data_IF_953183209449
#
_entry.id   IF_953183209449
#
_cell.length_a   1.000
_cell.length_b   1.000
_cell.length_c   1.000
_cell.angle_alpha   90.00
_cell.angle_beta   90.00
_cell.angle_gamma   90.00
#
_symmetry.space_group_name_H-M   'P 1'
#
loop_
_entity.id
_entity.type
_entity.pdbx_description
1 polymer ?
#
# COMPACT_ATOMS: atom_id res chain seq x y z
N UNK A 1 11.71 23.22 7.13
CA UNK A 1 10.46 22.39 7.56
C UNK A 1 11.31 21.33 6.29
N UNK A 2 10.75 20.03 6.68
CA UNK A 2 10.85 18.61 5.90
C UNK A 2 9.50 17.81 5.27
N UNK A 3 9.49 17.83 4.33
CA UNK A 3 8.30 17.52 3.84
C UNK A 3 8.41 15.76 4.11
N UNK A 4 7.26 15.38 4.28
CA UNK A 4 6.34 14.04 4.64
C UNK A 4 6.24 13.20 3.70
N UNK A 5 6.84 12.02 3.38
CA UNK A 5 6.01 11.28 2.32
C UNK A 5 5.67 9.73 2.92
N UNK A 6 4.86 9.58 3.15
CA UNK A 6 4.16 8.30 3.89
C UNK A 6 4.02 7.05 2.75
N UNK A 7 4.23 5.79 2.80
CA UNK A 7 4.22 4.70 2.30
C UNK A 7 2.58 4.08 2.34
N UNK A 8 1.82 4.12 3.82
CA UNK A 8 0.63 3.99 4.08
C UNK A 8 -0.10 4.58 5.37
N UNK A 9 -1.15 4.14 5.35
CA UNK A 9 -1.47 5.05 7.10
C UNK A 9 -2.90 4.43 6.61
N UNK A 10 -3.35 4.38 8.28
CA UNK A 10 -4.54 3.93 8.96
C UNK A 10 -5.11 5.03 10.14
N UNK A 11 -6.29 4.97 10.06
CA UNK A 11 -6.94 5.51 11.00
C UNK A 11 -7.73 5.20 12.39
N UNK A 12 -7.00 5.76 13.15
CA UNK A 12 -7.56 5.14 15.02
C UNK A 12 -8.13 6.27 15.25
N UNK A 13 -9.41 6.32 15.74
CA UNK A 13 -10.43 7.34 16.28
C UNK A 13 -10.03 8.74 15.42
N UNK A 14 -9.82 9.82 15.74
CA UNK A 14 -9.51 10.70 15.06
C UNK A 14 -7.92 11.06 14.82
N UNK A 15 -7.23 10.17 14.53
CA UNK A 15 -6.08 10.08 14.34
C UNK A 15 -5.52 9.18 13.35
N UNK A 16 -4.58 9.53 12.22
CA UNK A 16 -3.84 9.26 11.12
C UNK A 16 -2.89 8.47 11.29
N UNK A 17 -2.61 7.35 11.72
CA UNK A 17 -0.73 6.68 11.77
C UNK A 17 -0.56 6.41 10.59
N UNK A 18 0.85 7.30 10.25
CA UNK A 18 1.31 7.06 9.16
C UNK A 18 2.69 6.35 9.20
N UNK A 19 3.15 5.06 8.24
CA UNK A 19 4.77 5.07 8.23
C UNK A 19 4.98 5.86 6.96
N UNK A 20 6.42 6.75 7.73
CA UNK A 20 6.78 7.20 6.36
C UNK A 20 8.03 6.49 5.01
N UNK A 21 8.22 7.24 4.06
CA UNK A 21 8.84 6.03 3.67
C UNK A 21 10.08 6.47 2.84
N UNK A 22 10.86 7.16 3.69
CA UNK A 22 12.05 7.42 3.82
C UNK A 22 13.21 7.28 4.92
N UNK A 23 12.22 7.42 6.15
CA UNK A 23 13.22 7.43 7.07
C UNK A 23 11.87 5.53 8.22
N UNK A 24 12.87 5.59 8.97
CA UNK A 24 12.44 4.50 10.09
C UNK A 24 11.37 5.61 11.26
N UNK A 25 10.34 6.20 10.44
CA UNK A 25 9.67 6.89 11.66
C UNK A 25 8.29 6.55 11.06
N UNK A 26 7.42 6.77 12.58
CA UNK A 26 5.84 6.39 12.98
C UNK A 26 5.74 7.97 13.03
N UNK A 27 4.68 8.67 12.32
CA UNK A 27 3.98 9.54 12.22
C UNK A 27 2.17 9.38 13.19
N UNK A 28 1.72 10.28 14.38
CA UNK A 28 0.01 10.25 14.02
C UNK A 28 0.17 12.23 13.77
N UNK A 29 -0.87 11.92 13.16
CA UNK A 29 -1.74 13.22 12.14
C UNK A 29 -3.09 13.08 13.02
N UNK A 30 -3.21 14.44 13.70
CA UNK A 30 -4.76 14.81 14.40
C UNK A 30 -5.80 14.93 13.13
N UNK A 31 -6.49 14.44 12.69
CA UNK A 31 -7.31 14.67 11.22
C UNK A 31 -7.94 16.07 11.70
N UNK A 32 -8.50 16.37 12.39
CA UNK A 32 -9.19 17.75 12.85
C UNK A 32 -8.28 18.98 12.94
N UNK A 33 -7.48 18.49 13.27
CA UNK A 33 -6.36 19.93 13.87
C UNK A 33 -4.99 20.38 13.57
N UNK A 34 -5.11 18.92 12.38
CA UNK A 34 -3.61 19.08 11.96
C UNK A 34 -2.62 18.90 12.53
N UNK A 35 -2.55 18.70 13.88
CA UNK A 35 -1.16 18.43 14.22
C UNK A 35 -0.49 17.42 14.48
N UNK A 36 1.11 17.31 14.08
CA UNK A 36 1.26 16.25 13.56
C UNK A 36 2.89 15.86 14.28
N UNK A 37 2.79 14.59 14.77
CA UNK A 37 3.83 14.33 16.29
C UNK A 37 4.64 12.86 15.90
N UNK A 38 5.63 12.77 16.16
CA UNK A 38 6.34 11.67 15.67
C UNK A 38 6.09 10.99 17.04
N UNK A 39 5.47 9.56 16.74
CA UNK A 39 4.97 8.64 17.59
C UNK A 39 6.20 7.42 17.94
N UNK A 40 6.60 7.08 16.85
CA UNK A 40 7.80 6.02 16.98
C UNK A 40 9.07 5.52 15.92
N UNK A 41 9.84 4.49 15.95
CA UNK A 41 10.80 3.76 15.07
C UNK A 41 10.67 2.42 15.20
N UNK A 42 10.47 1.83 14.42
CA UNK A 42 10.37 0.31 14.40
C UNK A 42 11.79 -0.07 14.93
N UNK A 43 12.46 -0.99 15.90
CA UNK A 43 13.27 -1.19 16.61
C UNK A 43 13.93 -2.48 15.90
N UNK A 44 15.41 -1.79 16.06
CA UNK A 44 16.51 -2.74 15.63
C UNK A 44 16.39 -2.48 14.02
N UNK A 45 15.28 -1.72 12.92
CA UNK A 45 16.05 -1.45 11.72
C UNK A 45 16.48 0.11 11.66
N UNK A 46 16.94 0.10 10.44
CA UNK A 46 18.07 1.43 10.00
C UNK A 46 16.86 2.43 10.27
N UNK A 47 17.30 3.56 10.68
CA UNK A 47 16.64 4.49 10.88
C UNK A 47 16.90 5.07 9.04
N UNK A 48 17.56 5.37 8.41
CA UNK A 48 17.29 5.95 7.04
C UNK A 48 17.43 4.54 6.30
N UNK A 49 16.47 3.54 6.49
CA UNK A 49 15.72 2.82 5.65
C UNK A 49 14.50 2.90 4.83
N UNK A 50 14.93 3.04 3.73
CA UNK A 50 13.57 3.51 2.37
C UNK A 50 12.83 2.23 2.68
N UNK A 51 11.24 2.80 2.50
CA UNK A 51 10.39 1.97 2.99
C UNK A 51 10.52 0.71 3.16
N UNK A 52 10.76 0.88 5.03
CA UNK A 52 10.57 -0.40 5.86
C UNK A 52 8.98 -0.91 6.15
N UNK A 53 8.09 -0.34 6.19
CA UNK A 53 6.68 -0.95 5.91
C UNK A 53 5.80 -0.23 4.66
N UNK A 54 5.04 -1.58 4.37
CA UNK A 54 4.56 -1.23 3.04
C UNK A 54 2.91 -0.99 3.33
N UNK A 55 2.21 -1.71 4.41
CA UNK A 55 1.31 -1.66 4.88
C UNK A 55 1.55 -1.89 6.38
N UNK A 56 0.13 -0.51 6.67
CA UNK A 56 -0.05 -0.68 8.31
C UNK A 56 -1.58 -0.84 8.69
N UNK A 57 -1.97 -1.58 9.81
CA UNK A 57 -3.01 -1.82 10.14
C UNK A 57 -3.36 -1.95 11.35
N UNK A 58 -4.71 -1.28 12.07
CA UNK A 58 -5.07 -1.16 13.07
C UNK A 58 -6.02 -2.54 13.33
N UNK A 59 -5.50 -3.35 14.72
CA UNK A 59 -6.25 -4.26 15.14
C UNK A 59 -6.60 -4.07 16.68
N UNK A 60 -7.32 -3.63 17.37
CA UNK A 60 -7.37 -3.87 18.64
C UNK A 60 -7.06 -2.59 19.11
N UNK A 61 -5.98 -2.78 20.24
CA UNK A 61 -4.84 -1.97 20.46
C UNK A 61 -3.77 -2.06 19.72
N UNK A 62 -3.64 -2.30 19.16
CA UNK A 62 -2.47 -2.95 17.88
C UNK A 62 -2.49 -1.97 17.02
N UNK A 63 -0.93 -1.45 16.38
CA UNK A 63 -0.98 -1.35 14.70
C UNK A 63 0.21 -2.36 14.55
N UNK A 64 -0.01 -2.99 13.66
CA UNK A 64 0.85 -4.20 12.79
C UNK A 64 1.10 -3.60 11.58
N UNK A 65 2.53 -3.65 11.03
CA UNK A 65 3.07 -3.36 10.14
C UNK A 65 3.51 -4.23 9.36
N UNK A 66 3.49 -4.41 7.84
CA UNK A 66 3.28 -5.59 7.15
C UNK A 66 4.88 -4.80 6.24
N UNK A 67 5.87 -5.79 6.30
CA UNK A 67 7.05 -5.21 5.61
C UNK A 67 7.43 -5.00 4.03
N UNK A 68 7.88 -4.19 3.79
CA UNK A 68 8.49 -4.33 2.61
C UNK A 68 9.66 -4.40 2.43
N UNK A 69 11.00 -4.10 3.49
CA UNK A 69 12.13 -4.04 3.55
C UNK A 69 12.99 -3.88 4.93
N UNK A 70 11.46 -4.40 5.78
CA UNK A 70 11.81 -4.30 7.11
C UNK A 70 11.81 -6.23 7.31
N UNK A 71 13.19 -6.46 8.15
CA UNK A 71 13.54 -8.28 7.95
C UNK A 71 11.77 -8.76 8.63
N UNK A 72 11.08 -8.58 9.82
CA UNK A 72 10.08 -8.85 10.11
C UNK A 72 9.13 -7.99 10.34
N UNK A 73 8.05 -8.66 10.71
CA UNK A 73 6.48 -7.99 10.86
C UNK A 73 6.70 -7.65 12.14
N UNK A 74 5.95 -6.39 12.10
CA UNK A 74 5.92 -5.70 13.62
C UNK A 74 4.89 -5.44 14.40
N UNK A 75 4.49 -5.10 15.16
CA UNK A 75 3.01 -5.05 16.36
C UNK A 75 3.89 -3.41 16.99
N UNK A 76 2.91 -2.66 17.25
CA UNK A 76 3.15 -1.71 18.42
C UNK A 76 1.87 -1.61 19.12
N UNK A 77 1.85 -1.77 20.61
CA UNK A 77 0.77 -1.38 21.21
C UNK A 77 0.58 -0.83 21.55
N UNK A 78 -0.52 0.42 20.79
CA UNK A 78 -0.22 1.82 21.50
C UNK A 78 -0.60 2.61 22.56
N UNK A 79 -1.38 1.28 23.78
CA UNK A 79 -1.74 1.72 25.29
C UNK A 79 -0.31 1.32 25.86
N UNK A 80 0.54 0.66 25.62
CA UNK A 80 2.04 0.07 26.28
C UNK A 80 3.01 0.83 25.55
N UNK A 81 2.84 1.11 24.52
CA UNK A 81 4.14 1.24 23.63
C UNK A 81 4.73 0.45 23.76
N UNK A 82 4.91 -0.60 23.37
CA UNK A 82 5.44 -1.25 23.49
C UNK A 82 5.45 -2.80 22.30
N UNK A 83 6.78 -2.83 21.51
CA UNK A 83 6.63 -3.41 20.25
C UNK A 83 7.15 -5.02 20.54
N UNK A 84 6.74 -5.72 19.48
CA UNK A 84 6.60 -7.38 19.42
C UNK A 84 7.70 -7.41 17.61
N UNK A 85 7.96 -8.18 17.39
CA UNK A 85 8.42 -8.90 16.22
C UNK A 85 8.03 -10.03 15.95
N UNK A 86 7.69 -10.30 14.92
CA UNK A 86 7.20 -11.53 14.42
C UNK A 86 8.62 -12.21 13.45
N UNK A 87 9.03 -13.38 13.53
CA UNK A 87 10.36 -13.57 12.27
C UNK A 87 9.44 -14.15 11.26
N UNK A 88 10.11 -14.15 10.20
CA UNK A 88 9.56 -14.45 8.66
C UNK A 88 10.39 -15.89 8.18
N UNK A 89 9.34 -16.79 8.19
CA UNK A 89 10.34 -18.57 7.71
C UNK A 89 10.86 -17.70 6.76
N UNK A 90 12.08 -18.57 6.34
CA UNK A 90 13.05 -18.07 5.00
C UNK A 90 12.55 -19.11 4.36
N UNK A 91 12.05 -18.56 2.48
CA UNK A 91 11.55 -19.87 1.88
C UNK A 91 12.74 -20.01 0.85
N UNK A 92 13.22 -21.10 0.78
CA UNK A 92 14.11 -21.26 -0.49
C UNK A 92 14.05 -20.71 -1.71
N UNK A 93 14.86 -20.46 -2.57
CA UNK A 93 14.84 -20.11 -3.72
C UNK A 93 14.11 -18.75 -4.04
N UNK A 94 14.25 -17.75 -3.28
CA UNK A 94 13.40 -16.58 -3.22
C UNK A 94 14.62 -15.77 -2.99
N UNK A 95 14.79 -14.90 -3.59
CA UNK A 95 16.69 -14.06 -3.35
C UNK A 95 16.04 -12.90 -3.44
N UNK A 96 15.23 -12.34 -3.48
CA UNK A 96 14.92 -10.93 -3.68
C UNK A 96 14.10 -10.29 -2.42
N UNK A 97 14.57 -8.72 -1.95
CA UNK A 97 13.92 -8.37 -0.37
C UNK A 97 12.34 -8.41 -0.84
N UNK A 98 11.84 -8.61 0.50
CA UNK A 98 10.39 -9.63 0.52
C UNK A 98 8.95 -8.25 0.84
N UNK A 99 9.00 -7.87 -0.35
CA UNK A 99 7.45 -6.79 -0.53
C UNK A 99 6.32 -7.76 0.21
N UNK A 100 5.66 -6.93 1.17
CA UNK A 100 4.53 -7.64 1.28
C UNK A 100 3.28 -6.18 1.62
N UNK A 101 2.73 -6.46 0.42
CA UNK A 101 2.13 -5.15 -0.40
C UNK A 101 0.90 -4.85 0.86
N UNK A 102 0.27 -6.20 1.22
CA UNK A 102 -1.16 -6.28 1.73
C UNK A 102 -1.02 -6.66 3.24
N UNK A 103 -1.71 -6.17 4.01
CA UNK A 103 -2.00 -6.78 5.52
C UNK A 103 -3.99 -6.81 5.38
N UNK A 104 -4.22 -7.78 5.61
CA UNK A 104 -6.11 -7.76 5.87
C UNK A 104 -6.23 -8.35 6.95
N UNK A 105 -7.10 -7.99 7.81
CA UNK A 105 -7.91 -8.52 9.05
C UNK A 105 -9.06 -8.58 8.59
N UNK A 106 -9.49 -10.08 9.25
CA UNK A 106 -10.37 -10.86 9.39
C UNK A 106 -10.61 -12.29 10.53
N UNK A 107 -11.12 -11.70 11.64
CA UNK A 107 -12.01 -12.19 12.66
C UNK A 107 -10.83 -11.50 13.35
N UNK A 108 -9.89 -12.60 14.39
CA UNK A 108 -8.76 -12.67 14.90
C UNK A 108 -7.62 -13.36 13.67
N UNK A 109 -7.10 -12.81 12.83
CA UNK A 109 -6.53 -13.63 11.97
C UNK A 109 -6.37 -12.29 10.67
N UNK A 110 -4.66 -12.22 10.90
CA UNK A 110 -4.03 -10.83 10.14
C UNK A 110 -3.61 -11.69 8.62
N UNK A 111 -3.75 -11.57 7.55
CA UNK A 111 -3.17 -11.85 6.31
C UNK A 111 -2.56 -11.41 5.71
N UNK A 112 -1.00 -11.50 5.94
CA UNK A 112 0.30 -10.88 5.29
C UNK A 112 0.40 -11.28 3.38
N UNK A 113 -0.05 -10.50 2.31
CA UNK A 113 -0.21 -10.78 1.32
C UNK A 113 1.14 -10.60 0.75
N UNK A 114 2.14 -11.50 0.27
CA UNK A 114 3.29 -11.60 -0.43
C UNK A 114 3.18 -10.76 -1.75
N UNK A 115 4.28 -10.49 -1.98
CA UNK A 115 4.11 -9.73 -3.66
C UNK A 115 5.43 -10.43 -4.44
N UNK A 116 6.32 -9.93 -3.14
CA UNK A 116 7.51 -10.92 -3.86
C UNK A 116 7.94 -11.53 -2.97
N UNK A 117 7.76 -11.94 -2.04
CA UNK A 117 7.59 -13.00 -0.36
C UNK A 117 6.49 -14.14 -0.90
N UNK A 118 7.19 -15.46 -1.17
CA UNK A 118 6.23 -16.40 -1.70
C UNK A 118 5.13 -17.32 -1.32
N UNK A 119 4.31 -16.00 -0.13
CA UNK A 119 3.56 -17.14 0.49
C UNK A 119 2.48 -16.13 1.21
N UNK A 120 1.37 -16.21 1.49
CA UNK A 120 0.46 -15.28 2.47
C UNK A 120 0.77 -15.99 4.30
N UNK A 121 1.09 -15.08 4.72
CA UNK A 121 1.43 -15.58 6.32
C UNK A 121 -0.23 -15.05 6.90
N UNK A 122 -0.54 -16.11 7.57
CA UNK A 122 -1.75 -16.26 8.64
C UNK A 122 -1.30 -15.94 9.84
N UNK A 123 -1.34 -14.42 10.77
CA UNK A 123 -1.12 -14.68 11.84
C UNK A 123 -2.58 -14.49 12.93
N UNK A 124 -2.46 -15.50 13.79
CA UNK A 124 -3.52 -15.77 14.80
C UNK A 124 -3.14 -14.36 15.91
N UNK A 125 -4.28 -13.29 15.89
CA UNK A 125 -3.81 -12.57 17.20
C UNK A 125 -4.14 -12.90 18.35
N UNK A 126 -4.29 -13.89 18.01
CA UNK A 126 -4.82 -14.43 20.09
C UNK A 126 -3.90 -15.49 20.62
N UNK A 127 -3.43 -16.16 19.59
CA UNK A 127 -2.21 -17.11 19.92
C UNK A 127 -1.05 -16.56 19.36
N UNK A 128 -0.32 -15.80 18.38
CA UNK A 128 0.74 -15.68 18.11
C UNK A 128 1.47 -16.29 17.09
N UNK A 129 0.24 -17.15 16.71
CA UNK A 129 0.65 -18.25 15.83
C UNK A 129 0.62 -17.71 14.43
N UNK A 130 2.06 -17.65 13.57
CA UNK A 130 2.02 -17.63 12.51
C UNK A 130 1.65 -19.09 11.12
N UNK A 131 0.42 -19.25 10.52
CA UNK A 131 0.64 -20.06 9.31
C UNK A 131 1.13 -19.34 7.81
N UNK A 132 1.73 -20.48 7.02
CA UNK A 132 2.43 -20.12 5.41
C UNK A 132 1.70 -21.02 4.97
N UNK A 133 0.83 -20.07 3.30
CA UNK A 133 0.01 -20.53 2.59
C UNK A 133 1.24 -20.42 1.49
N UNK A 134 2.01 -21.06 0.76
CA UNK A 134 2.38 -21.62 -0.37
C UNK A 134 2.48 -21.52 -1.53
N UNK A 135 1.08 -22.18 -1.73
CA UNK A 135 0.29 -22.89 -2.85
C UNK A 135 0.19 -21.99 -3.82
N UNK A 136 -0.55 -20.52 -3.93
CA UNK A 136 -0.96 -19.82 -4.64
C UNK A 136 0.33 -19.32 -5.55
N UNK A 137 1.53 -19.21 -4.74
CA UNK A 137 2.75 -18.82 -5.33
C UNK A 137 3.55 -19.81 -6.13
N UNK A 138 3.59 -20.63 -6.27
CA UNK A 138 4.02 -21.72 -7.00
C UNK A 138 3.53 -21.26 -8.63
N UNK A 139 2.31 -21.10 -8.76
CA UNK A 139 1.88 -20.14 -10.21
C UNK A 139 2.31 -19.03 -10.17
N UNK A 140 2.20 -18.10 -9.49
CA UNK A 140 2.65 -16.80 -8.99
C UNK A 140 4.24 -16.29 -9.82
N UNK A 141 4.74 -17.22 -8.54
CA UNK A 141 5.95 -16.90 -9.43
C UNK A 141 7.09 -16.85 -10.27
N UNK A 142 6.09 -18.06 -11.20
CA UNK A 142 6.71 -18.25 -12.63
C UNK A 142 6.41 -16.83 -13.55
N UNK A 143 5.11 -16.95 -13.61
CA UNK A 143 4.73 -15.69 -14.13
C UNK A 143 5.24 -13.94 -13.51
N UNK A 144 5.66 -13.90 -12.40
CA UNK A 144 6.72 -13.07 -11.37
C UNK A 144 7.92 -12.85 -11.93
N UNK A 145 8.41 -14.22 -12.13
CA UNK A 145 9.75 -13.78 -12.83
C UNK A 145 9.93 -13.35 -14.32
N UNK A 146 9.29 -14.21 -14.87
CA UNK A 146 9.26 -14.21 -16.34
C UNK A 146 8.74 -11.99 -16.69
N UNK A 147 8.11 -11.87 -16.19
CA UNK A 147 7.68 -10.53 -15.96
C UNK A 147 8.40 -9.58 -15.51
N UNK A 148 9.69 -10.13 -14.60
CA UNK A 148 10.25 -9.27 -13.90
C UNK A 148 9.51 -7.73 -13.04
N UNK A 149 8.43 -8.82 -12.23
CA UNK A 149 7.63 -7.90 -11.75
C UNK A 149 6.70 -8.29 -10.24
N UNK A 150 6.03 -7.66 -9.03
CA UNK A 150 5.78 -8.18 -8.12
C UNK A 150 4.05 -8.71 -8.86
N UNK A 151 3.59 -9.79 -8.13
CA UNK A 151 2.74 -10.33 -8.05
C UNK A 151 1.58 -9.36 -8.03
N UNK A 152 1.02 -8.77 -7.36
CA UNK A 152 -0.05 -7.79 -6.68
C UNK A 152 0.42 -6.64 -6.42
N UNK A 153 0.19 -5.54 -6.17
CA UNK A 153 0.00 -4.19 -5.59
C UNK A 153 -0.89 -4.40 -4.22
N UNK A 154 -0.87 -2.75 -4.21
CA UNK A 154 -1.59 -2.32 -2.53
C UNK A 154 -2.90 -2.14 -2.66
N UNK A 155 -3.88 -2.55 -3.44
CA UNK A 155 -5.56 -2.32 -3.77
C UNK A 155 -5.88 -3.86 -3.73
N UNK A 156 -7.09 -4.12 -3.27
CA UNK A 156 -7.73 -5.47 -3.12
C UNK A 156 -9.38 -5.22 -3.10
N UNK A 157 -9.92 -5.53 -2.79
CA UNK A 157 -11.23 -6.04 -2.68
C UNK A 157 -11.78 -7.03 -2.04
N UNK A 158 -12.37 -6.74 -0.45
CA UNK A 158 -13.10 -7.72 0.56
C UNK A 158 -14.79 -7.63 0.27
N UNK A 159 -15.17 -8.60 0.18
CA UNK A 159 -16.56 -9.45 0.02
C UNK A 159 -16.63 -10.52 1.20
N UNK A 160 -17.37 -10.03 2.05
CA UNK A 160 -17.57 -11.43 3.28
C UNK A 160 -15.91 -11.99 4.09
N UNK A 161 -15.74 -12.75 3.48
CA UNK A 161 -14.64 -13.56 3.92
C UNK A 161 -13.62 -13.74 2.40
N UNK A 162 -13.90 -13.55 1.59
CA UNK A 162 -13.27 -13.50 0.54
C UNK A 162 -12.79 -11.73 0.11
N UNK A 163 -11.15 -12.64 -0.36
CA UNK A 163 -10.25 -11.00 -0.77
C UNK A 163 -10.24 -11.25 -2.49
N UNK A 164 -10.02 -10.09 -3.14
CA UNK A 164 -9.76 -10.23 -4.50
C UNK A 164 -9.02 -9.42 -4.49
N UNK A 165 -7.37 -9.70 -5.02
CA UNK A 165 -6.47 -8.72 -5.53
C UNK A 165 -6.30 -9.29 -7.15
N UNK A 166 -6.50 -7.59 -7.91
CA UNK A 166 -5.49 -7.76 -9.62
C UNK A 166 -4.42 -8.32 -9.75
N UNK A 167 -4.17 -9.15 -10.83
CA UNK A 167 -2.37 -9.99 -10.82
C UNK A 167 -1.80 -8.55 -11.51
N UNK A 168 -0.18 -8.28 -10.80
CA UNK A 168 0.24 -7.49 -12.21
C UNK A 168 0.82 -8.71 -13.13
N UNK A 169 1.06 -9.65 -12.87
CA UNK A 169 1.64 -10.34 -14.13
C UNK A 169 1.24 -11.02 -15.03
N UNK A 170 -0.39 -11.12 -14.91
CA UNK A 170 -1.37 -11.75 -16.07
C UNK A 170 -2.61 -11.02 -15.60
N UNK A 171 -3.77 -11.40 -16.83
CA UNK A 171 -4.85 -11.29 -16.86
C UNK A 171 -6.02 -11.61 -16.08
N UNK A 172 -5.67 -12.23 -14.85
CA UNK A 172 -5.96 -13.06 -13.53
C UNK A 172 -6.52 -11.90 -12.18
N UNK A 173 -7.76 -11.98 -11.97
CA UNK A 173 -8.11 -11.78 -10.23
C UNK A 173 -7.82 -13.11 -9.30
N UNK A 174 -7.03 -12.79 -8.60
CA UNK A 174 -7.17 -13.76 -7.68
C UNK A 174 -7.98 -13.56 -6.17
N UNK A 175 -8.89 -14.88 -6.06
CA UNK A 175 -9.42 -14.87 -5.56
C UNK A 175 -9.42 -15.90 -4.23
N UNK A 176 -9.27 -15.20 -2.57
CA UNK A 176 -9.06 -16.27 -1.59
C UNK A 176 -10.41 -16.68 -0.68
N UNK A 177 -10.67 -17.26 -0.10
CA UNK A 177 -11.28 -17.27 1.21
C UNK A 177 -10.65 -17.40 2.46
N UNK A 178 -10.74 -16.35 3.19
CA UNK A 178 -9.97 -16.38 4.32
C UNK A 178 -10.25 -17.04 5.62
N UNK A 179 -11.63 -17.90 5.36
CA UNK A 179 -12.31 -19.14 6.43
C UNK A 179 -11.22 -20.06 5.66
N UNK A 180 -11.30 -20.74 5.21
CA UNK A 180 -11.48 -21.93 4.33
C UNK A 180 -9.52 -21.86 3.59
N UNK A 181 -8.92 -20.96 3.15
CA UNK A 181 -7.88 -20.97 2.66
C UNK A 181 -7.69 -21.46 1.64
N UNK A 182 -8.99 -21.25 0.90
CA UNK A 182 -8.90 -21.41 -0.26
C UNK A 182 -9.01 -21.01 -1.57
N UNK A 183 -7.91 -20.95 -2.51
CA UNK A 183 -8.30 -20.03 -3.97
C UNK A 183 -8.58 -20.26 -5.01
N UNK A 184 -8.70 -19.26 -5.74
CA UNK A 184 -8.90 -19.78 -7.40
C UNK A 184 -8.19 -18.44 -7.90
N UNK A 185 -7.58 -18.79 -9.07
CA UNK A 185 -7.45 -17.61 -10.40
C UNK A 185 -8.46 -17.54 -11.36
N UNK A 186 -8.95 -16.47 -11.34
CA UNK A 186 -9.93 -15.83 -12.42
C UNK A 186 -9.93 -14.98 -13.65
N UNK A 187 -9.27 -15.94 -14.89
CA UNK A 187 -9.10 -14.80 -15.85
C UNK A 187 -10.11 -13.72 -16.35
N UNK A 188 -9.87 -12.62 -16.19
CA UNK A 188 -10.63 -11.20 -16.72
C UNK A 188 -9.78 -10.65 -17.96
N UNK A 189 -11.11 -10.46 -19.04
CA UNK A 189 -10.55 -9.44 -19.92
C UNK A 189 -9.21 -10.66 -20.93
N UNK A 190 -8.32 -9.49 -22.02
CA UNK A 190 -7.56 -10.22 -22.84
C UNK A 190 -6.22 -11.29 -22.06
N UNK A 191 -5.96 -11.93 -22.96
CA UNK A 191 -4.66 -12.47 -22.42
C UNK A 191 -3.16 -12.21 -22.29
N UNK A 192 -2.92 -10.61 -22.64
CA UNK A 192 -1.91 -9.77 -22.84
C UNK A 192 -2.58 -9.01 -21.45
N UNK A 193 -3.67 -8.65 -21.22
CA UNK A 193 -3.80 -7.64 -19.90
C UNK A 193 -3.36 -7.83 -18.89
N UNK A 194 -2.92 -7.16 -18.27
CA UNK A 194 -2.30 -6.82 -16.53
C UNK A 194 -2.59 -5.69 -16.13
N UNK A 195 -2.82 -5.57 -14.40
CA UNK A 195 -3.44 -5.03 -13.56
C UNK A 195 -2.48 -4.50 -12.60
N UNK A 196 -2.72 -2.92 -11.97
CA UNK A 196 -2.18 -2.34 -11.15
C UNK A 196 -3.17 -2.40 -9.72
N UNK A 197 -4.04 -2.40 -9.82
CA UNK A 197 -5.28 -2.27 -8.71
C UNK A 197 -6.69 -2.83 -9.11
N UNK A 198 -7.65 -2.85 -8.18
CA UNK A 198 -9.02 -3.45 -7.95
C UNK A 198 -9.71 -2.46 -7.46
N UNK A 199 -11.14 -2.00 -7.89
CA UNK A 199 -11.82 -1.07 -6.68
C UNK A 199 -13.19 -2.12 -7.09
N UNK A 200 -14.18 -2.02 -6.07
CA UNK A 200 -15.47 -2.75 -6.17
C UNK A 200 -16.72 -1.49 -5.68
N UNK A 201 -17.56 -1.14 -6.27
CA UNK A 201 -19.19 -0.06 -6.23
C UNK A 201 -19.75 -0.83 -5.43
N UNK A 202 -19.68 -2.29 -4.83
CA UNK A 202 -21.55 -3.44 -4.70
C UNK A 202 -21.51 -4.50 -5.98
N UNK A 203 -21.44 -3.78 -7.27
CA UNK A 203 -21.80 -4.68 -8.09
C UNK A 203 -20.82 -5.24 -8.90
N UNK A 204 -20.20 -4.10 -9.46
CA UNK A 204 -18.58 -4.57 -10.63
C UNK A 204 -17.44 -3.87 -9.55
N UNK A 205 -16.45 -4.89 -10.26
CA UNK A 205 -15.05 -4.54 -10.37
C UNK A 205 -14.70 -3.91 -11.24
N UNK A 206 -13.73 -3.12 -10.74
CA UNK A 206 -12.87 -2.19 -11.51
C UNK A 206 -11.51 -2.63 -11.55
N UNK A 207 -10.85 -2.68 -12.41
CA UNK A 207 -9.60 -3.38 -12.75
C UNK A 207 -8.61 -2.24 -13.47
N UNK A 208 -7.91 -1.74 -12.69
CA UNK A 208 -6.76 -0.73 -13.19
C UNK A 208 -5.58 -1.21 -13.99
N UNK A 209 -5.48 -0.89 -15.17
CA UNK A 209 -4.27 -1.15 -16.16
C UNK A 209 -2.91 -0.80 -15.62
N UNK A 210 -2.18 -1.67 -15.94
CA UNK A 210 -0.64 -2.11 -15.73
C UNK A 210 -0.15 -0.93 -16.43
N UNK A 211 -0.23 -0.81 -17.96
CA UNK A 211 0.02 -0.46 -18.99
C UNK A 211 -0.94 -0.31 -20.49
N UNK A 212 -0.35 0.67 -21.34
CA UNK A 212 -1.74 0.68 -22.47
C UNK A 212 -3.02 -0.40 -22.91
N UNK A 213 -3.11 -0.79 -21.64
CA UNK A 213 -4.46 -0.97 -21.99
C UNK A 213 -5.65 -0.72 -21.82
N UNK A 214 -7.08 -1.30 -22.04
CA UNK A 214 -8.21 -0.91 -21.31
C UNK A 214 -8.84 -0.80 -19.93
N UNK A 215 -9.23 -0.48 -18.97
CA UNK A 215 -9.76 -0.50 -17.92
C UNK A 215 -10.81 -1.42 -17.86
N UNK A 216 -11.01 -1.95 -17.36
CA UNK A 216 -11.79 -3.32 -17.23
C UNK A 216 -12.61 -3.19 -15.97
N UNK A 217 -13.97 -3.25 -16.48
CA UNK A 217 -15.19 -3.25 -15.69
C UNK A 217 -15.78 -5.13 -15.64
N UNK A 218 -14.97 -5.40 -14.62
CA UNK A 218 -15.69 -6.70 -14.69
C UNK A 218 -17.11 -7.15 -13.67
N UNK A 219 -18.38 -7.93 -14.08
CA UNK A 219 -19.86 -8.33 -12.94
C UNK A 219 -19.15 -9.42 -11.75
N UNK A 220 -17.90 -9.64 -12.08
CA UNK A 220 -17.70 -10.58 -11.02
C UNK A 220 -17.77 -12.69 -11.72
N UNK A 221 -18.35 -12.01 -12.71
CA UNK A 221 -18.50 -13.51 -13.88
C UNK A 221 -17.82 -13.62 -14.85
N UNK A 222 -18.74 -13.46 -16.06
CA UNK A 222 -18.28 -13.90 -17.00
C UNK A 222 -18.18 -12.11 -18.01
N UNK A 223 -18.87 -11.45 -17.46
CA UNK A 223 -19.49 -10.49 -17.97
C UNK A 223 -18.34 -9.23 -18.28
N UNK A 224 -17.89 -8.61 -19.50
CA UNK A 224 -16.15 -7.96 -19.21
C UNK A 224 -16.90 -6.31 -20.11
N UNK A 225 -16.31 -5.37 -19.81
CA UNK A 225 -16.87 -4.34 -20.36
C UNK A 225 -15.44 -4.01 -20.04
N UNK A 226 -14.93 -3.23 -21.59
CA UNK A 226 -13.83 -2.26 -21.57
C UNK A 226 -14.01 -0.57 -21.44
N UNK A 227 -13.01 -0.19 -20.98
CA UNK A 227 -13.02 1.90 -21.43
C UNK A 227 -11.73 2.38 -22.04
N UNK A 228 -11.83 2.31 -23.35
CA UNK A 228 -10.32 3.18 -23.84
C UNK A 228 -10.08 3.54 -22.68
N UNK A 229 -8.39 4.21 -22.83
CA UNK A 229 -7.75 5.22 -22.09
C UNK A 229 -7.55 6.19 -23.32
N UNK A 230 -7.68 7.45 -22.68
CA UNK A 230 -7.38 8.45 -23.74
C UNK A 230 -5.51 8.18 -24.58
N UNK A 231 -5.69 9.25 -25.68
CA UNK A 231 -4.70 8.57 -26.29
C UNK A 231 -3.34 9.05 -25.49
N UNK A 232 -3.19 10.12 -25.03
CA UNK A 232 -2.16 10.61 -24.30
C UNK A 232 -1.61 9.50 -23.28
N UNK A 233 -2.59 8.40 -22.53
CA UNK A 233 -1.93 7.52 -21.87
C UNK A 233 -1.80 6.33 -22.61
N UNK A 234 -1.98 5.89 -23.46
CA UNK A 234 -1.78 4.79 -24.70
C UNK A 234 -0.17 4.80 -25.33
N UNK A 235 0.05 6.20 -24.96
CA UNK A 235 1.60 6.25 -25.79
C UNK A 235 2.78 5.91 -24.78
N UNK A 236 2.44 5.62 -23.47
CA UNK A 236 3.05 4.95 -22.17
C UNK A 236 3.63 3.43 -22.07
N UNK A 237 4.69 2.91 -22.76
CA UNK A 237 5.15 1.57 -22.22
C UNK A 237 5.41 1.37 -20.29
N UNK A 238 5.45 2.06 -19.69
CA UNK A 238 5.44 2.37 -18.13
C UNK A 238 4.00 2.12 -17.27
N UNK A 239 4.47 1.62 -16.16
CA UNK A 239 3.09 1.56 -15.06
C UNK A 239 2.39 3.01 -15.28
N UNK A 240 1.20 2.91 -15.39
CA UNK A 240 0.50 4.60 -15.47
C UNK A 240 -0.23 4.51 -14.28
N UNK A 241 -1.07 3.86 -13.23
CA UNK A 241 -1.79 3.81 -12.01
C UNK A 241 -1.02 3.61 -11.15
N UNK A 242 -1.13 3.76 -10.07
CA UNK A 242 -0.57 3.23 -8.92
C UNK A 242 -1.59 1.83 -8.23
N UNK A 243 -3.32 2.46 -8.53
CA UNK A 243 -3.89 1.13 -8.45
C UNK A 243 -5.41 1.85 -8.85
N UNK A 244 -6.51 2.04 -7.90
CA UNK A 244 -7.97 2.68 -8.43
C UNK A 244 -8.77 2.92 -6.97
N UNK A 245 -9.31 3.60 -6.74
CA UNK A 245 -10.27 3.87 -5.62
C UNK A 245 -11.56 4.35 -6.14
N UNK A 246 -12.43 3.87 -5.90
CA UNK A 246 -13.99 4.03 -5.87
C UNK A 246 -14.68 4.41 -4.36
N UNK A 247 -14.92 5.53 -4.52
CA UNK A 247 -15.81 6.59 -3.70
C UNK A 247 -17.09 7.23 -4.81
N UNK A 248 -17.99 7.08 -4.12
CA UNK A 248 -19.08 7.68 -4.29
C UNK A 248 -19.54 8.17 -5.42
N UNK A 249 -20.24 6.69 -6.12
CA UNK A 249 -20.17 7.09 -8.00
C UNK A 249 -18.78 7.34 -8.62
N UNK A 250 -17.71 7.58 -8.14
CA UNK A 250 -16.55 7.90 -8.72
C UNK A 250 -15.22 6.92 -8.97
N UNK A 251 -14.48 6.80 -9.70
CA UNK A 251 -13.56 5.71 -9.48
C UNK A 251 -12.03 6.94 -10.19
N UNK A 252 -11.15 6.99 -9.51
CA UNK A 252 -10.00 7.09 -9.27
C UNK A 252 -8.62 6.71 -9.61
N UNK A 253 -7.98 6.86 -10.83
CA UNK A 253 -6.86 6.11 -11.20
C UNK A 253 -5.89 7.27 -10.86
N UNK A 254 -5.31 7.41 -9.58
CA UNK A 254 -4.01 7.77 -9.26
C UNK A 254 -2.40 7.89 -10.04
N UNK A 255 -2.09 8.89 -10.88
CA UNK A 255 -0.99 8.74 -11.25
C UNK A 255 -0.02 8.26 -10.64
N UNK A 256 1.03 7.21 -11.48
CA UNK A 256 1.90 6.78 -10.13
C UNK A 256 3.49 7.37 -10.70
N UNK A 257 3.61 7.24 -12.07
CA UNK A 257 5.01 8.17 -12.48
C UNK A 257 4.70 9.22 -12.98
N UNK A 258 3.24 9.82 -13.72
CA UNK A 258 2.89 10.66 -14.26
C UNK A 258 2.82 11.85 -13.19
N UNK A 259 2.23 13.15 -14.28
CA UNK A 259 1.29 14.14 -13.52
C UNK A 259 -0.13 14.47 -13.96
N UNK A 260 -0.62 13.32 -14.41
CA UNK A 260 -2.11 13.07 -14.67
C UNK A 260 -2.74 12.00 -14.34
N UNK A 261 -3.66 12.74 -13.74
CA UNK A 261 -4.89 10.82 -13.07
C UNK A 261 -6.22 11.21 -13.77
N UNK A 262 -6.52 9.86 -13.89
CA UNK A 262 -8.07 9.78 -14.40
C UNK A 262 -9.17 9.55 -13.45
N UNK A 263 -10.19 10.91 -13.41
CA UNK A 263 -11.39 10.45 -12.92
C UNK A 263 -12.61 9.81 -14.01
N UNK A 264 -13.26 8.75 -13.51
CA UNK A 264 -14.34 8.71 -14.04
C UNK A 264 -16.06 8.88 -13.41
N UNK A 265 -16.58 9.76 -13.91
CA UNK A 265 -17.63 9.80 -13.18
C UNK A 265 -18.99 9.01 -13.79
N UNK A 266 -20.07 8.58 -12.73
CA UNK A 266 -20.99 7.61 -13.25
C UNK A 266 -20.50 6.73 -14.37
N UNK A 267 -19.01 5.99 -13.72
CA UNK A 267 -18.72 4.92 -14.44
C UNK A 267 -18.68 5.29 -16.60
N UNK A 268 -18.69 6.42 -17.20
CA UNK A 268 -18.91 6.76 -18.05
C UNK A 268 -18.28 7.70 -18.82
N UNK A 269 -18.16 8.90 -17.79
CA UNK A 269 -17.50 10.24 -17.97
C UNK A 269 -16.05 10.34 -17.73
N UNK A 270 -14.95 10.19 -18.40
CA UNK A 270 -13.74 10.86 -18.26
C UNK A 270 -13.11 12.12 -18.14
N UNK A 271 -12.60 11.69 -16.81
CA UNK A 271 -12.00 13.51 -16.94
C UNK A 271 -10.28 12.96 -16.37
N UNK A 272 -9.32 14.02 -16.85
CA UNK A 272 -8.25 14.08 -16.76
C UNK A 272 -8.00 15.08 -16.01
N UNK A 273 -7.40 14.94 -14.69
CA UNK A 273 -6.57 15.98 -13.65
C UNK A 273 -5.41 16.09 -13.80
N UNK A 274 -4.97 17.10 -14.00
CA UNK A 274 -3.50 17.34 -13.40
C UNK A 274 -2.93 17.33 -12.34
N UNK A 275 -3.21 16.10 -11.83
CA UNK A 275 -2.84 15.54 -10.60
C UNK A 275 -2.29 14.72 -10.25
N UNK A 276 -0.65 14.67 -9.32
CA UNK A 276 0.03 13.23 -9.51
C UNK A 276 -0.25 12.99 -7.94
N UNK A 277 -0.44 11.62 -7.51
CA UNK A 277 -0.63 11.11 -6.14
C UNK A 277 0.62 10.11 -5.67
N UNK A 278 0.96 10.55 -4.62
CA UNK A 278 2.12 9.50 -3.77
C UNK A 278 1.21 8.29 -3.40
N UNK A 279 -0.14 8.57 -3.03
CA UNK A 279 -0.86 8.15 -2.45
C UNK A 279 -2.44 8.00 -2.71
N UNK A 280 -3.21 7.56 -2.63
CA UNK A 280 -4.96 8.01 -3.18
C UNK A 280 -5.64 6.85 -2.70
N UNK A 281 -6.22 6.54 -1.32
CA UNK A 281 -6.99 5.43 -1.09
C UNK A 281 -8.21 5.79 -0.09
N UNK A 282 -9.19 5.24 0.01
CA UNK A 282 -10.17 4.53 1.22
C UNK A 282 -9.54 3.52 2.41
N UNK A 283 -9.44 4.82 2.85
CA UNK A 283 -8.76 3.75 4.34
C UNK A 283 -9.98 3.11 5.12
N UNK A 284 -11.20 3.63 5.07
CA UNK A 284 -12.09 2.54 6.03
C UNK A 284 -13.46 3.48 5.37
N UNK A 285 -15.05 2.93 5.75
CA UNK A 285 -15.74 3.62 5.20
C UNK A 285 -16.30 4.79 5.55
N UNK A 286 -15.36 5.46 6.19
CA UNK A 286 -15.69 7.19 6.62
C UNK A 286 -14.61 7.96 5.71
N UNK A 287 -13.33 7.34 5.60
CA UNK A 287 -12.19 8.51 5.46
C UNK A 287 -11.44 7.30 4.08
N UNK A 288 -11.18 8.87 3.66
CA UNK A 288 -10.36 8.68 2.16
C UNK A 288 -9.14 10.27 2.09
N UNK A 289 -7.69 9.59 1.97
CA UNK A 289 -6.67 9.89 2.02
C UNK A 289 -6.23 10.30 1.02
N UNK A 290 -5.45 11.38 0.51
CA UNK A 290 -4.63 11.50 -0.16
C UNK A 290 -3.58 12.42 -0.28
N UNK A 291 -2.33 12.06 -0.54
CA UNK A 291 -1.05 12.87 -0.51
C UNK A 291 -0.85 13.02 -1.88
N UNK A 292 -0.61 14.33 -2.51
CA UNK A 292 0.20 14.84 -3.78
C UNK A 292 1.22 14.67 -3.41
N UNK A 293 2.11 15.18 -4.47
CA UNK A 293 3.53 15.32 -4.96
C UNK A 293 3.72 16.64 -4.60
N UNK A 294 3.60 17.37 -4.56
CA UNK A 294 3.02 19.18 -3.75
C UNK A 294 3.09 18.96 -2.36
N UNK A 295 3.06 17.46 -1.79
CA UNK A 295 3.21 17.60 -0.22
C UNK A 295 1.84 17.94 0.16
N UNK A 296 0.69 18.12 -0.26
CA UNK A 296 -0.79 17.98 0.57
C UNK A 296 -1.42 17.26 0.30
N UNK A 297 -1.79 16.62 1.48
CA UNK A 297 -2.76 15.83 2.53
C UNK A 297 -3.84 16.23 2.42
N UNK A 298 -4.49 15.68 1.63
CA UNK A 298 -6.29 15.67 2.02
C UNK A 298 -6.74 14.50 2.45
N UNK A 299 -7.37 14.92 3.69
CA UNK A 299 -8.38 14.11 4.18
C UNK A 299 -9.86 14.38 4.53
N UNK A 300 -10.53 13.51 3.76
CA UNK A 300 -12.23 13.52 3.75
C UNK A 300 -11.92 12.15 4.93
N UNK A 301 -12.85 13.46 6.02
CA UNK A 301 -13.51 12.45 6.72
C UNK A 301 -14.50 12.85 7.75
N UNK A 302 -16.25 11.67 7.70
CA UNK A 302 -17.31 11.98 7.75
C UNK A 302 -17.80 12.77 7.28
N UNK A 303 -17.46 12.85 6.00
CA UNK A 303 -18.26 13.55 4.88
C UNK A 303 -17.39 15.10 5.02
N UNK A 304 -16.70 15.64 5.75
CA UNK A 304 -15.38 17.24 5.71
C UNK A 304 -14.66 16.44 5.25
N UNK A 305 -13.53 18.22 5.03
CA UNK A 305 -13.08 17.96 3.97
C UNK A 305 -11.65 18.98 4.92
N UNK A 306 -10.12 17.85 5.05
CA UNK A 306 -9.50 18.67 6.26
C UNK A 306 -8.17 18.37 4.99
N UNK A 307 -7.07 20.14 4.73
CA UNK A 307 -5.80 19.94 3.74
C UNK A 307 -4.79 20.36 4.96
N UNK A 308 -4.07 19.64 4.86
CA UNK A 308 -2.61 20.45 5.84
C UNK A 308 -1.92 20.31 4.32
N UNK A 309 -0.63 20.53 4.66
CA UNK A 309 0.94 20.59 4.25
C UNK A 309 1.33 19.71 5.19
N UNK A 310 2.35 18.76 4.59
CA UNK A 310 2.53 17.11 5.52
C UNK A 310 4.15 17.91 5.55
N UNK A 311 4.60 18.32 6.29
CA UNK A 311 5.61 18.61 7.25
C UNK A 311 6.25 18.55 8.39
N UNK A 312 7.50 18.61 8.66
CA UNK A 312 7.78 18.69 9.97
C UNK A 312 8.70 19.17 9.60
N UNK A 313 9.30 19.64 11.74
CA UNK A 313 10.64 20.64 11.59
C UNK A 313 11.46 19.69 11.44
N UNK A 314 12.66 20.47 10.94
CA UNK A 314 13.99 19.03 10.56
C UNK A 314 14.72 18.98 11.67
N UNK A 315 14.92 19.73 12.78
CA UNK A 315 15.61 19.86 14.20
C UNK A 315 14.65 18.75 15.08
N UNK A 316 13.57 18.92 14.89
CA UNK A 316 12.58 17.76 15.82
C UNK A 316 12.92 16.30 14.78
N UNK A 317 12.91 16.04 13.74
CA UNK A 317 13.36 14.78 12.75
C UNK A 317 14.85 13.90 13.20
N UNK A 318 15.49 15.11 13.09
CA UNK A 318 17.21 14.51 13.32
C UNK A 318 17.04 14.58 14.67
N UNK A 319 16.79 15.36 15.42
CA UNK A 319 16.82 14.89 17.31
C UNK A 319 16.16 13.73 17.68
N UNK A 320 14.83 13.67 17.09
CA UNK A 320 14.44 12.40 17.02
C UNK A 320 15.19 10.96 16.78
N UNK A 321 16.16 11.21 15.33
CA UNK A 321 16.67 10.11 14.71
C UNK A 321 17.83 9.86 15.60
N UNK A 322 18.64 10.95 15.75
CA UNK A 322 19.84 10.36 16.74
C UNK A 322 19.42 9.80 17.99
N UNK A 323 18.64 10.17 19.07
CA UNK A 323 18.41 9.78 20.33
C UNK A 323 17.94 8.44 19.60
N UNK A 324 17.39 7.78 19.08
CA UNK A 324 16.94 6.71 18.30
C UNK A 324 18.24 5.79 18.05
N UNK A 325 19.53 6.02 17.99
CA UNK A 325 20.70 5.39 16.94
C UNK A 325 21.46 5.51 18.49
N UNK A 326 21.16 6.22 19.77
CA UNK A 326 22.13 6.00 20.90
C UNK A 326 21.74 4.71 21.89
N UNK A 327 20.99 4.08 21.34
CA UNK A 327 20.11 2.55 21.93
C UNK A 327 20.23 1.53 20.68
N UNK A 328 20.99 1.75 19.89
CA UNK A 328 21.81 0.87 18.75
C UNK A 328 23.14 0.95 18.85
N UNK A 329 24.13 -0.20 18.99
CA UNK A 329 25.55 -0.12 18.89
C UNK A 329 26.64 0.69 17.93
N UNK A 330 25.71 1.42 16.84
CA UNK A 330 26.45 2.09 15.99
C UNK A 330 26.74 3.88 16.03
N UNK A 331 27.17 4.55 16.42
CA UNK A 331 27.44 6.06 17.04
C UNK A 331 27.09 6.13 15.38
N UNK A 332 26.43 6.28 14.62
CA UNK A 332 26.65 7.08 13.31
C UNK A 332 25.73 8.75 13.27
N UNK A 333 26.32 9.92 13.40
CA UNK A 333 25.50 10.83 14.03
C UNK A 333 24.69 11.09 12.09
N UNK A 334 23.12 11.34 12.45
CA UNK A 334 22.73 11.95 11.18
C UNK A 334 22.53 12.95 11.04
N UNK A 335 23.49 13.59 9.44
CA UNK A 335 22.86 15.30 9.62
C UNK A 335 22.40 15.48 7.89
N UNK A 336 22.05 16.62 8.38
CA UNK A 336 21.09 17.18 7.08
C UNK A 336 21.87 17.05 5.31
N UNK A 337 23.21 16.63 5.65
CA UNK A 337 23.74 16.22 4.40
C UNK A 337 23.65 14.88 4.20
N UNK A 338 22.72 13.72 5.25
CA UNK A 338 22.48 12.43 4.82
C UNK A 338 20.84 12.01 4.11
N UNK A 339 20.38 13.32 3.84
CA UNK A 339 19.57 13.25 3.49
C UNK A 339 19.48 12.82 1.84
N UNK A 340 18.65 11.52 1.47
CA UNK A 340 18.69 10.81 0.51
C UNK A 340 17.63 12.13 -0.46
N UNK A 341 18.23 12.42 -1.22
CA UNK A 341 17.85 13.32 -2.68
C UNK A 341 16.61 12.50 -3.32
N UNK A 342 15.60 12.68 -3.09
CA UNK A 342 14.63 12.00 -4.33
C UNK A 342 14.73 11.90 -5.60
N UNK A 343 14.96 12.87 -6.23
CA UNK A 343 15.55 13.48 -7.10
C UNK A 343 16.47 12.37 -8.21
N UNK A 344 17.42 11.96 -7.30
CA UNK A 344 18.29 10.91 -8.23
C UNK A 344 17.42 9.38 -8.08
N UNK A 345 16.63 8.97 -6.97
CA UNK A 345 16.19 7.96 -7.29
C UNK A 345 14.94 8.02 -8.33
N UNK A 346 14.08 8.96 -8.71
CA UNK A 346 13.52 8.72 -9.58
C UNK A 346 13.54 8.27 -10.68
N UNK A 347 14.91 8.70 -11.55
CA UNK A 347 15.85 8.85 -12.30
C UNK A 347 16.23 7.07 -12.80
N UNK A 348 16.26 6.13 -11.44
CA UNK A 348 16.79 4.95 -11.46
C UNK A 348 15.78 3.80 -11.66
N UNK A 349 14.33 3.59 -11.45
CA UNK A 349 13.30 2.41 -11.62
C UNK A 349 12.77 2.66 -13.11
#
# INVERSE_FOLDING_TARGET
MKKIVFEDCVRVDESLYMIDRNYNVIYNLNIKTGELIIVDSIPGENLLAYRLGAKIIHHNDDLYFSPMNAKNIWKLNLKSKQWKSYERKEISNWTTQTDMFQAIVYKNKIFFIGCLYPAIIVLDTLTDKMVYIEEPYKFLNVKAKEAGDACFRTDYVQIDSYIYLASCVSNEVFKFDMNTCKFKFIPVGDDDFKYSGIAYDGNSFFLSPRKNTPIVIWDGNVGVKKIELPLEFKERNKMIFGGVCYDEGKLIFPACFWDKSILIDNKTEIRIENVSYYFYKKIDERTIVSLSKTNEIMIRYDGMEYKYTLEIDEKELYAFLNSATNDASSKTIISESDSIDLGMFINSI
#
